data_IF_615981990536
#
_entry.id   IF_615981990536
#
_cell.length_a   1.000
_cell.length_b   1.000
_cell.length_c   1.000
_cell.angle_alpha   90.00
_cell.angle_beta   90.00
_cell.angle_gamma   90.00
#
_symmetry.space_group_name_H-M   'P 1'
#
loop_
_entity.id
_entity.type
_entity.pdbx_description
1 polymer ?
#
# COMPACT_ATOMS: atom_id res chain seq x y z
N UNK A 1 -4.52 22.62 -5.57
CA UNK A 1 -5.42 21.36 -6.39
C UNK A 1 -6.74 21.65 -5.79
N UNK A 2 -7.98 21.44 -5.64
CA UNK A 2 -9.46 21.39 -5.38
C UNK A 2 -9.16 20.35 -4.35
N UNK A 3 -8.93 19.20 -4.83
CA UNK A 3 -9.02 17.86 -4.01
C UNK A 3 -7.99 17.72 -2.90
N UNK A 4 -7.04 18.82 -2.93
CA UNK A 4 -6.06 18.43 -1.33
C UNK A 4 -6.42 19.49 -0.81
N UNK A 5 -7.82 19.97 -0.22
CA UNK A 5 -8.68 20.21 0.78
C UNK A 5 -9.98 19.56 1.15
N UNK A 6 -10.05 18.29 0.41
CA UNK A 6 -10.85 17.54 0.50
C UNK A 6 -10.56 16.50 2.19
N UNK A 7 -9.39 16.21 2.32
CA UNK A 7 -8.55 16.02 3.92
C UNK A 7 -8.90 16.94 4.55
N UNK A 8 -8.65 17.75 4.23
CA UNK A 8 -8.81 19.18 5.48
C UNK A 8 -10.15 19.47 5.63
N UNK A 9 -10.72 19.63 4.31
CA UNK A 9 -12.26 20.09 5.20
C UNK A 9 -13.04 19.24 5.38
N UNK A 10 -12.82 17.99 5.14
CA UNK A 10 -13.89 16.38 5.26
C UNK A 10 -13.21 15.21 6.08
N UNK A 11 -11.98 15.35 6.53
CA UNK A 11 -10.91 14.48 6.94
C UNK A 11 -11.54 14.26 8.19
N UNK A 12 -12.18 15.35 9.22
CA UNK A 12 -11.83 15.12 10.68
C UNK A 12 -12.22 13.83 11.43
N UNK A 13 -13.10 13.06 10.65
CA UNK A 13 -13.19 11.80 11.30
C UNK A 13 -12.75 10.48 10.85
N UNK A 14 -11.51 10.86 9.45
CA UNK A 14 -10.26 9.93 9.30
C UNK A 14 -9.13 9.50 10.55
N UNK A 15 -9.41 8.19 10.45
CA UNK A 15 -8.42 7.67 11.50
C UNK A 15 -7.71 6.51 10.40
N UNK A 16 -6.22 6.28 11.27
CA UNK A 16 -5.65 5.51 10.00
C UNK A 16 -6.05 4.03 10.37
N UNK A 17 -5.82 3.14 9.15
CA UNK A 17 -6.23 1.74 9.63
C UNK A 17 -5.29 1.73 10.61
N UNK A 18 -5.81 0.55 11.75
CA UNK A 18 -5.27 0.15 12.71
C UNK A 18 -4.02 -0.38 12.49
N UNK A 19 -2.83 -0.22 13.08
CA UNK A 19 -1.41 -0.85 12.77
C UNK A 19 -0.45 -0.21 11.55
N UNK A 20 -1.37 0.73 10.57
CA UNK A 20 -0.55 1.50 9.91
C UNK A 20 0.77 2.53 10.50
N UNK A 21 0.11 3.35 11.33
CA UNK A 21 1.20 4.09 12.17
C UNK A 21 2.64 3.26 12.57
N UNK A 22 2.26 1.95 13.15
CA UNK A 22 3.75 1.17 13.51
C UNK A 22 4.00 0.47 12.64
N UNK A 23 3.55 -0.24 11.68
CA UNK A 23 4.16 -0.74 10.21
C UNK A 23 5.24 0.49 9.58
N UNK A 24 4.27 1.40 9.30
CA UNK A 24 5.23 3.29 8.50
C UNK A 24 6.54 3.68 9.51
N UNK A 25 6.60 2.91 10.85
CA UNK A 25 7.96 3.61 11.70
C UNK A 25 8.66 2.81 11.51
N UNK A 26 8.54 1.19 11.64
CA UNK A 26 9.62 0.16 11.73
C UNK A 26 10.19 0.10 10.07
N UNK A 27 9.25 0.45 9.40
CA UNK A 27 9.77 0.78 7.85
C UNK A 27 10.76 1.59 8.03
N UNK A 28 10.41 3.03 8.21
CA UNK A 28 11.25 4.09 7.87
C UNK A 28 12.28 4.03 8.77
N UNK A 29 12.27 3.70 10.31
CA UNK A 29 13.51 3.40 11.40
C UNK A 29 14.30 2.03 10.75
N UNK A 30 13.95 1.65 9.92
CA UNK A 30 15.29 0.03 9.60
C UNK A 30 15.75 0.66 8.48
N UNK A 31 15.06 2.20 7.09
CA UNK A 31 15.29 2.06 6.03
C UNK A 31 15.21 1.27 4.94
N UNK A 32 14.05 0.38 5.26
CA UNK A 32 13.33 -0.33 4.37
C UNK A 32 12.96 0.18 2.72
N UNK A 33 13.04 -0.68 1.53
CA UNK A 33 12.84 0.08 0.45
C UNK A 33 11.04 -0.62 0.29
N UNK A 34 10.47 0.50 0.30
CA UNK A 34 9.26 0.92 0.40
C UNK A 34 8.43 2.13 -0.20
N UNK A 35 7.51 2.06 -0.55
CA UNK A 35 6.44 3.24 -1.29
C UNK A 35 4.73 3.31 -1.28
N UNK A 36 4.25 4.10 -1.90
CA UNK A 36 2.80 3.75 -1.98
C UNK A 36 2.66 3.90 -3.45
N UNK A 37 1.62 2.95 -3.84
CA UNK A 37 0.91 3.04 -5.09
C UNK A 37 -0.29 3.51 -5.58
N UNK A 38 -1.04 4.93 -5.79
CA UNK A 38 -2.50 4.86 -5.23
C UNK A 38 -3.15 5.45 -6.81
N UNK A 39 -4.51 5.29 -6.69
CA UNK A 39 -5.57 5.96 -7.24
C UNK A 39 -6.34 7.13 -7.24
N UNK A 40 -5.45 7.60 -5.67
CA UNK A 40 -5.61 8.98 -5.85
C UNK A 40 -4.56 10.00 -6.92
N UNK A 41 -4.63 11.35 -6.64
CA UNK A 41 -3.80 11.93 -7.05
C UNK A 41 -2.70 12.90 -5.98
N UNK A 42 -1.88 13.42 -6.62
CA UNK A 42 -1.03 14.06 -5.75
C UNK A 42 -1.13 14.74 -4.66
N UNK A 43 -2.67 15.32 -4.76
CA UNK A 43 -2.93 16.62 -3.78
C UNK A 43 -3.56 16.07 -3.31
N UNK A 44 -4.22 15.24 -3.35
CA UNK A 44 -5.30 14.28 -2.16
C UNK A 44 -4.78 13.31 -1.32
N UNK A 45 -3.50 12.33 -1.64
CA UNK A 45 -2.90 11.80 -0.89
C UNK A 45 -1.91 12.86 -0.08
N UNK A 46 -1.12 13.34 -0.47
CA UNK A 46 -0.49 14.22 0.41
C UNK A 46 -1.44 14.95 1.59
N UNK A 47 -2.60 15.70 1.15
CA UNK A 47 -3.70 16.11 2.31
C UNK A 47 -3.47 15.14 3.17
N UNK A 48 -4.25 13.70 3.12
CA UNK A 48 -4.54 12.11 3.83
C UNK A 48 -3.18 12.22 4.79
N UNK A 49 -2.16 11.97 3.94
CA UNK A 49 -0.87 12.01 5.08
C UNK A 49 -0.63 13.08 5.49
N UNK A 50 -1.18 14.30 5.80
CA UNK A 50 -0.55 15.38 6.36
C UNK A 50 -1.77 15.69 7.63
N UNK A 51 -2.99 15.21 7.19
CA UNK A 51 -4.20 15.26 8.28
C UNK A 51 -4.07 13.77 9.18
N UNK A 52 -3.78 12.82 9.10
CA UNK A 52 -3.27 12.25 10.02
C UNK A 52 -2.12 12.02 10.02
N UNK A 53 -1.06 13.03 10.14
CA UNK A 53 -0.06 12.94 10.32
C UNK A 53 1.25 11.78 9.98
N UNK A 54 1.17 11.07 8.97
CA UNK A 54 1.41 9.51 8.64
C UNK A 54 2.97 10.35 8.18
N UNK A 55 3.67 9.27 8.16
CA UNK A 55 5.44 8.90 7.52
C UNK A 55 4.92 9.55 5.75
N UNK A 56 5.36 10.15 5.59
CA UNK A 56 5.70 10.78 4.27
C UNK A 56 6.36 9.38 3.12
N UNK A 57 5.90 8.67 2.00
CA UNK A 57 6.81 7.72 1.57
C UNK A 57 7.58 8.16 0.27
N UNK A 58 9.05 7.84 0.60
CA UNK A 58 10.41 8.38 -0.40
C UNK A 58 9.79 8.03 -1.65
N UNK A 59 8.98 7.10 -1.75
CA UNK A 59 8.58 6.68 -3.47
C UNK A 59 6.64 6.77 -3.49
N UNK A 60 6.34 7.74 -4.20
CA UNK A 60 5.12 7.74 -4.28
C UNK A 60 4.82 7.67 -6.00
N UNK A 61 3.99 6.81 -6.60
CA UNK A 61 2.94 6.56 -7.21
C UNK A 61 1.69 7.17 -7.72
N UNK A 62 1.05 8.00 -8.13
CA UNK A 62 -0.46 8.49 -8.09
C UNK A 62 -1.08 8.36 -9.14
N UNK A 63 -2.63 8.45 -8.96
CA UNK A 63 -3.44 8.39 -10.59
C UNK A 63 -2.61 9.08 -11.49
N UNK A 64 -1.82 10.48 -11.71
CA UNK A 64 -1.06 11.20 -12.30
C UNK A 64 -0.06 10.84 -12.93
N UNK A 65 0.27 9.52 -12.79
CA UNK A 65 1.77 8.99 -13.05
C UNK A 65 1.84 8.09 -13.91
N UNK A 66 0.09 7.44 -14.50
CA UNK A 66 0.16 6.20 -15.36
C UNK A 66 -0.99 6.42 -16.09
N UNK A 67 -1.28 6.08 -17.49
CA UNK A 67 -1.99 6.25 -18.22
C UNK A 67 -3.73 4.98 -18.06
N UNK A 68 -3.44 4.40 -17.67
CA UNK A 68 -4.23 3.19 -17.17
C UNK A 68 -4.42 3.06 -15.36
N UNK A 69 -5.62 3.42 -14.89
CA UNK A 69 -5.33 3.08 -13.47
C UNK A 69 -6.18 1.77 -12.79
N UNK A 70 -5.62 0.77 -11.84
CA UNK A 70 -5.98 -0.14 -11.47
C UNK A 70 -7.74 -0.52 -11.99
N UNK A 71 -7.37 -1.93 -12.53
CA UNK A 71 -6.85 -3.01 -12.64
C UNK A 71 -5.46 -3.35 -13.46
N UNK A 72 -4.88 -2.22 -14.06
CA UNK A 72 -4.16 -2.50 -15.00
C UNK A 72 -3.02 -2.30 -14.08
N UNK A 73 -2.04 -2.83 -14.24
CA UNK A 73 -1.01 -3.57 -13.65
C UNK A 73 0.12 -2.21 -13.88
N UNK A 74 0.49 -1.40 -14.63
CA UNK A 74 1.55 -0.27 -15.19
C UNK A 74 1.56 0.38 -13.16
N UNK A 75 0.87 0.78 -12.36
CA UNK A 75 0.88 1.46 -11.10
C UNK A 75 1.83 1.02 -10.06
N UNK A 76 2.09 -0.26 -10.27
CA UNK A 76 2.39 -1.26 -9.51
C UNK A 76 4.32 -1.72 -10.21
N UNK A 77 4.08 -1.92 -11.92
CA UNK A 77 4.99 -1.76 -12.37
C UNK A 77 6.46 -0.60 -12.27
N UNK A 78 5.46 0.48 -12.60
CA UNK A 78 6.52 1.70 -12.21
C UNK A 78 6.99 1.95 -10.93
N UNK A 79 5.96 1.94 -9.86
CA UNK A 79 6.23 1.59 -8.35
C UNK A 79 7.91 0.70 -8.13
N UNK A 80 7.94 -0.17 -8.77
CA UNK A 80 8.85 -1.81 -8.42
C UNK A 80 9.72 -0.44 -9.28
N UNK A 81 10.03 -0.26 -10.53
CA UNK A 81 11.03 0.62 -11.18
C UNK A 81 11.71 1.95 -10.41
N UNK A 82 10.67 2.26 -9.80
CA UNK A 82 10.91 3.50 -8.98
C UNK A 82 11.80 3.56 -7.94
N UNK A 83 11.40 2.20 -7.13
CA UNK A 83 12.01 1.56 -6.01
C UNK A 83 13.79 0.65 -6.81
N UNK A 84 13.88 1.06 -7.37
CA UNK A 84 15.43 0.57 -8.34
C UNK A 84 15.11 -0.92 -8.58
N UNK A 85 13.67 -1.58 -7.90
CA UNK A 85 14.00 -3.54 -7.81
C UNK A 85 12.98 -3.47 -9.50
N UNK A 86 13.74 -3.48 -10.32
CA UNK A 86 13.17 -3.56 -12.27
C UNK A 86 12.94 -5.07 -12.48
N UNK A 87 14.47 -5.74 -11.93
CA UNK A 87 14.30 -7.27 -11.43
C UNK A 87 14.38 -8.31 -10.57
N UNK A 88 13.56 -7.36 -9.48
CA UNK A 88 13.02 -8.33 -8.29
C UNK A 88 11.41 -8.72 -8.61
N UNK A 89 11.60 -10.25 -8.40
CA UNK A 89 9.96 -10.23 -8.17
C UNK A 89 9.71 -10.68 -6.59
N UNK A 90 10.27 -10.36 -5.77
CA UNK A 90 9.74 -10.04 -4.02
C UNK A 90 9.27 -8.60 -3.88
N UNK A 91 8.24 -8.78 -4.49
CA UNK A 91 7.28 -7.15 -4.06
C UNK A 91 5.91 -8.30 -3.40
N UNK A 92 5.15 -7.33 -2.44
CA UNK A 92 4.72 -7.66 -1.54
C UNK A 92 3.36 -6.14 -2.18
N UNK A 93 2.41 -6.56 -2.41
CA UNK A 93 1.34 -5.36 -2.19
C UNK A 93 0.82 -5.40 -1.18
N UNK A 94 0.42 -4.50 -0.75
CA UNK A 94 -0.72 -3.99 0.46
C UNK A 94 -2.01 -3.64 -0.22
N UNK A 95 -3.26 -4.03 0.04
CA UNK A 95 -4.38 -3.51 -0.76
C UNK A 95 -5.44 -4.00 -0.18
N UNK A 96 -6.86 -3.10 -0.18
CA UNK A 96 -7.98 -3.24 0.42
C UNK A 96 -9.25 -3.24 -0.74
N UNK A 97 -8.70 -3.18 -1.98
CA UNK A 97 -9.64 -3.06 -2.97
C UNK A 97 -9.62 -3.79 -3.79
N UNK A 98 -10.48 -4.90 -4.79
CA UNK A 98 -10.85 -6.37 -5.15
C UNK A 98 -9.63 -5.63 -7.30
N UNK A 99 -10.16 -4.10 -7.38
CA UNK A 99 -9.19 -3.57 -8.66
C UNK A 99 -7.66 -3.66 -8.11
N UNK A 100 -7.50 -3.23 -7.00
CA UNK A 100 -5.84 -3.32 -6.74
C UNK A 100 -5.44 -3.98 -6.80
N UNK A 101 -5.98 -5.38 -5.63
CA UNK A 101 -5.20 -6.51 -5.61
C UNK A 101 -5.38 -7.38 -7.22
N UNK A 102 -6.20 -7.29 -8.09
CA UNK A 102 -6.14 -7.39 -9.83
C UNK A 102 -5.05 -7.14 -10.03
N UNK A 103 -4.79 -5.83 -9.68
CA UNK A 103 -3.51 -4.68 -10.77
C UNK A 103 -2.16 -5.56 -9.91
N UNK A 104 -2.06 -5.56 -8.84
CA UNK A 104 -0.75 -6.27 -7.79
C UNK A 104 -0.54 -7.98 -8.30
N UNK A 105 -1.76 -8.55 -9.00
CA UNK A 105 -1.30 -9.46 -9.17
C UNK A 105 -0.91 -9.66 -10.79
N UNK A 106 -1.93 -9.01 -11.79
CA UNK A 106 -1.50 -8.72 -12.86
C UNK A 106 0.19 -8.67 -13.20
N UNK A 107 0.33 -7.24 -12.29
CA UNK A 107 2.08 -6.98 -12.06
C UNK A 107 2.71 -8.28 -11.65
N UNK A 108 2.31 -9.30 -11.60
CA UNK A 108 3.45 -10.76 -11.02
C UNK A 108 3.29 -10.44 -9.66
N UNK A 109 3.19 -9.76 -8.52
CA UNK A 109 3.66 -9.71 -7.02
C UNK A 109 2.16 -10.41 -6.19
N UNK A 110 3.12 -10.40 -4.77
CA UNK A 110 2.40 -11.74 -3.79
C UNK A 110 1.09 -10.19 -3.59
N UNK A 111 0.23 -10.83 -2.70
CA UNK A 111 -0.97 -9.40 -2.24
C UNK A 111 -1.71 -10.32 -1.22
N UNK A 112 -0.98 -9.27 -0.20
CA UNK A 112 -1.78 -9.14 1.20
C UNK A 112 -3.01 -8.07 1.13
N UNK A 113 -4.10 -8.61 1.17
CA UNK A 113 -5.18 -8.09 1.42
C UNK A 113 -5.90 -7.90 2.75
N UNK A 114 -6.67 -6.61 3.16
CA UNK A 114 -6.80 -5.84 3.91
C UNK A 114 -8.61 -5.88 3.78
N UNK A 115 -9.57 -6.34 5.05
CA UNK A 115 -10.72 -6.59 4.86
C UNK A 115 -11.48 -5.35 5.66
N UNK A 116 -10.56 -3.97 5.29
CA UNK A 116 -10.72 -2.80 5.57
C UNK A 116 -12.07 -2.16 5.27
N UNK A 117 -12.35 -2.19 3.65
CA UNK A 117 -13.27 -1.75 2.90
C UNK A 117 -14.32 -2.63 2.33
N UNK A 118 -13.46 -3.49 1.49
CA UNK A 118 -14.24 -4.86 0.97
C UNK A 118 -14.25 -6.07 1.82
N UNK A 119 -15.26 -6.86 1.68
CA UNK A 119 -15.76 -8.02 2.26
C UNK A 119 -14.33 -9.17 2.21
N UNK A 120 -14.51 -9.79 2.97
CA UNK A 120 -13.31 -11.24 2.46
C UNK A 120 -13.66 -12.16 1.09
N UNK A 121 -14.85 -12.37 0.90
CA UNK A 121 -15.26 -12.73 -0.19
C UNK A 121 -14.58 -12.00 -1.36
N UNK A 122 -15.49 -10.53 -1.47
CA UNK A 122 -14.62 -10.10 -2.28
C UNK A 122 -12.72 -10.15 -2.61
N UNK A 123 -11.97 -9.78 -1.85
CA UNK A 123 -10.61 -9.76 -1.44
C UNK A 123 -10.04 -11.72 -2.01
N UNK A 124 -11.17 -12.53 -1.32
CA UNK A 124 -10.26 -13.44 -2.11
C UNK A 124 -10.85 -13.60 -3.48
N UNK A 125 -11.87 -13.32 -3.97
CA UNK A 125 -12.66 -13.58 -5.78
C UNK A 125 -11.34 -12.45 -6.22
N UNK A 126 -10.77 -11.51 -6.06
CA UNK A 126 -9.82 -11.08 -6.32
C UNK A 126 -8.34 -11.48 -6.59
N UNK A 127 -7.93 -12.54 -5.82
CA UNK A 127 -7.11 -13.18 -5.90
C UNK A 127 -5.72 -13.09 -4.48
N UNK A 128 -6.73 -12.27 -3.50
CA UNK A 128 -5.42 -12.31 -2.76
C UNK A 128 -4.05 -13.48 -2.87
N UNK A 129 -3.71 -13.47 -1.73
CA UNK A 129 -2.43 -14.56 -1.56
C UNK A 129 -2.43 -14.84 0.02
N UNK A 130 -2.78 -13.55 0.84
CA UNK A 130 -3.15 -13.76 2.10
C UNK A 130 -4.23 -12.42 2.55
N UNK A 131 -5.05 -12.82 3.36
CA UNK A 131 -5.98 -11.92 3.74
C UNK A 131 -5.77 -11.40 5.27
N UNK A 132 -5.92 -10.70 5.79
CA UNK A 132 -5.67 -9.87 7.34
C UNK A 132 -6.90 -8.67 7.28
N UNK A 133 -7.83 -9.09 8.72
CA UNK A 133 -8.76 -7.60 9.23
C UNK A 133 -7.97 -6.16 8.81
N UNK A 134 -6.20 -5.97 9.72
CA UNK A 134 -5.85 -4.70 8.94
C UNK A 134 -4.36 -4.57 9.59
N UNK A 135 -3.75 -3.68 9.66
CA UNK A 135 -2.25 -4.00 9.70
C UNK A 135 -1.51 -4.18 11.28
N UNK A 136 -2.03 -4.05 11.81
CA UNK A 136 -2.11 -5.41 13.52
C UNK A 136 -1.46 -6.68 13.12
N UNK A 137 -2.04 -7.27 12.21
CA UNK A 137 -1.43 -8.67 11.93
C UNK A 137 -0.31 -8.90 11.32
N UNK A 138 0.35 -7.27 10.85
CA UNK A 138 1.80 -7.25 9.86
C UNK A 138 2.65 -7.06 11.28
N UNK A 139 4.17 -7.49 11.08
CA UNK A 139 5.16 -7.12 11.85
C UNK A 139 6.36 -7.26 10.92
N UNK A 140 7.43 -6.21 10.98
CA UNK A 140 8.42 -6.30 10.39
C UNK A 140 9.86 -6.99 11.71
N UNK A 141 9.99 -8.13 11.06
CA UNK A 141 11.27 -8.82 11.79
C UNK A 141 12.39 -8.43 11.38
N UNK A 142 13.06 -8.07 10.16
CA UNK A 142 13.83 -7.85 9.79
C UNK A 142 13.85 -6.63 8.80
N UNK A 143 15.03 -5.89 8.25
CA UNK A 143 15.60 -5.11 7.23
C UNK A 143 16.88 -5.58 6.77
N UNK A 144 17.23 -5.72 5.41
CA UNK A 144 18.84 -6.31 5.19
C UNK A 144 19.70 -5.13 5.25
N UNK A 145 20.72 -4.71 4.80
CA UNK A 145 21.46 -4.04 4.04
C UNK A 145 20.87 -3.29 3.05
N UNK A 146 20.79 -4.42 2.33
CA UNK A 146 19.94 -3.79 0.78
C UNK A 146 17.88 -3.26 0.77
N UNK A 147 17.75 -3.58 1.86
CA UNK A 147 16.30 -2.35 2.22
C UNK A 147 15.29 -3.90 2.18
N UNK A 148 15.82 -5.27 2.21
CA UNK A 148 14.67 -6.16 1.73
C UNK A 148 14.04 -6.28 2.70
N UNK A 149 12.72 -6.47 3.13
CA UNK A 149 11.94 -6.47 4.48
C UNK A 149 11.33 -8.04 4.95
N UNK A 150 11.88 -8.51 6.09
CA UNK A 150 11.09 -10.20 6.29
C UNK A 150 10.08 -9.29 6.85
N UNK A 151 8.66 -10.02 6.84
CA UNK A 151 7.58 -9.79 7.40
C UNK A 151 6.71 -10.84 8.13
N UNK A 152 6.32 -10.62 9.03
CA UNK A 152 5.47 -12.03 9.88
C UNK A 152 3.90 -11.15 9.66
N UNK A 153 2.90 -12.20 8.97
CA UNK A 153 1.76 -12.31 8.97
C UNK A 153 0.98 -13.07 9.88
N UNK A 154 0.43 -12.59 10.93
CA UNK A 154 -0.26 -13.31 11.53
C UNK A 154 -1.96 -13.38 11.33
N UNK A 155 -3.11 -14.26 12.07
CA UNK A 155 -4.30 -14.09 12.08
C UNK A 155 -4.76 -13.90 10.62
N UNK A 156 -4.34 -14.89 9.28
CA UNK A 156 -4.70 -14.84 8.28
C UNK A 156 -5.56 -15.63 7.97
N UNK A 157 -6.71 -15.18 7.13
CA UNK A 157 -7.40 -15.73 6.57
C UNK A 157 -6.67 -16.75 5.44
N UNK A 158 -6.89 -17.85 5.66
CA UNK A 158 -6.49 -18.83 4.41
C UNK A 158 -7.50 -19.45 3.86
#
# INVERSE_FOLDING_TARGET
HVEGLIPQEFGSDAVEIPGARALLSALDANKATWGVVTSGTRALVNGWLGVLDLISPKMLVVAEDVEAGKPDPSCYLLGRKRLGLEHSADIVVFEDAPSGIRAGKAAGFKVLALTTTHTLAQVLEAGADWVVEDLRSVSVLEVDGEGRVKLEIRDAYC
#
